data_IF_188317324362
#
_entry.id   IF_188317324362
#
_cell.length_a   1.000
_cell.length_b   1.000
_cell.length_c   1.000
_cell.angle_alpha   90.00
_cell.angle_beta   90.00
_cell.angle_gamma   90.00
#
_symmetry.space_group_name_H-M   'P 1'
#
loop_
_entity.id
_entity.type
_entity.pdbx_description
1 polymer ?
#
# COMPACT_ATOMS: atom_id res chain seq x y z
N UNK A 1 -0.14 -7.49 16.39
CA UNK A 1 1.46 -8.01 15.72
C UNK A 1 2.75 -6.95 16.08
N UNK A 2 2.14 -5.55 16.09
CA UNK A 2 2.87 -4.53 16.48
C UNK A 2 3.54 -4.32 17.90
N UNK A 3 2.99 -4.55 19.05
CA UNK A 3 3.31 -4.93 20.42
C UNK A 3 3.46 -5.78 20.36
N UNK A 4 3.82 -7.32 20.03
CA UNK A 4 4.36 -8.80 20.14
C UNK A 4 6.01 -8.28 19.56
N UNK A 5 5.91 -7.92 18.43
CA UNK A 5 7.53 -7.51 18.05
C UNK A 5 8.30 -6.51 19.02
N UNK A 6 7.61 -5.77 19.94
CA UNK A 6 7.86 -4.79 20.93
C UNK A 6 8.51 -5.49 21.79
N UNK A 7 7.69 -6.49 22.68
CA UNK A 7 8.43 -7.14 23.76
C UNK A 7 8.50 -8.29 23.87
N UNK A 8 8.66 -8.51 22.40
CA UNK A 8 9.73 -9.47 22.19
C UNK A 8 11.18 -9.45 21.64
N UNK A 9 11.63 -8.31 21.78
CA UNK A 9 12.72 -7.52 21.33
C UNK A 9 13.31 -7.71 20.59
N UNK A 10 12.07 -7.81 18.92
CA UNK A 10 12.47 -8.00 17.80
C UNK A 10 12.58 -6.81 17.22
N UNK A 11 12.03 -5.91 17.48
CA UNK A 11 12.08 -4.63 16.94
C UNK A 11 13.43 -3.95 17.31
N UNK A 12 14.21 -4.25 18.12
CA UNK A 12 15.64 -3.86 18.29
C UNK A 12 16.62 -3.96 17.06
N UNK A 13 16.12 -5.21 16.57
CA UNK A 13 17.13 -5.93 15.91
C UNK A 13 16.15 -5.39 14.32
N UNK A 14 15.57 -4.73 14.07
CA UNK A 14 15.18 -4.20 12.44
C UNK A 14 15.61 -2.81 12.71
N UNK A 15 15.42 -2.18 10.76
CA UNK A 15 15.61 -1.02 10.39
C UNK A 15 13.97 -0.58 10.37
N UNK A 16 13.74 0.68 11.15
CA UNK A 16 12.97 1.40 11.21
C UNK A 16 12.55 2.00 9.79
N UNK A 17 12.02 1.39 8.57
CA UNK A 17 11.07 2.72 7.75
C UNK A 17 9.95 3.36 7.76
N UNK A 18 9.94 4.48 7.34
CA UNK A 18 8.98 5.22 7.71
C UNK A 18 7.81 5.08 6.32
N UNK A 19 6.76 4.80 6.55
CA UNK A 19 6.04 5.49 5.08
C UNK A 19 5.80 6.78 5.04
N UNK A 20 5.81 6.85 3.59
CA UNK A 20 4.96 8.04 3.03
C UNK A 20 3.52 8.32 2.23
N UNK A 21 2.88 8.82 1.97
CA UNK A 21 1.68 8.48 1.03
C UNK A 21 1.82 8.67 -0.34
N UNK A 22 1.59 7.65 -0.97
CA UNK A 22 1.76 7.34 -1.97
C UNK A 22 1.12 8.65 -3.01
N UNK A 23 1.35 8.90 -4.19
CA UNK A 23 0.74 9.99 -5.12
C UNK A 23 -0.31 9.12 -6.18
N UNK A 24 -1.18 10.29 -6.59
CA UNK A 24 -1.91 10.03 -7.27
C UNK A 24 -1.20 9.43 -8.99
N UNK A 25 -0.25 9.85 -9.12
CA UNK A 25 0.65 9.09 -10.19
C UNK A 25 1.09 7.83 -10.04
N UNK A 26 1.50 7.32 -9.25
CA UNK A 26 1.52 5.85 -8.39
C UNK A 26 0.82 4.95 -8.20
N UNK A 27 -0.93 5.45 -7.49
CA UNK A 27 -1.38 4.78 -7.58
C UNK A 27 -2.16 4.47 -9.05
N UNK A 28 -1.82 5.37 -10.39
CA UNK A 28 -2.43 5.29 -11.58
C UNK A 28 -1.96 4.27 -12.02
N UNK A 29 -0.33 4.09 -11.98
CA UNK A 29 -0.09 3.26 -12.28
C UNK A 29 -0.50 1.08 -12.46
N UNK A 30 -1.53 1.28 -11.58
CA UNK A 30 -2.29 0.47 -11.56
C UNK A 30 -4.39 0.74 -11.39
N UNK A 31 -4.29 2.16 -10.54
CA UNK A 31 -5.94 2.11 -10.53
C UNK A 31 -6.21 2.84 -11.47
N UNK A 32 -7.34 2.68 -12.15
CA UNK A 32 -7.83 4.07 -12.84
C UNK A 32 -8.24 5.26 -12.18
N UNK A 33 -8.03 6.69 -12.55
CA UNK A 33 -8.49 7.71 -12.44
C UNK A 33 -9.97 7.99 -11.28
N UNK A 34 -10.84 6.99 -11.90
CA UNK A 34 -12.41 7.21 -11.48
C UNK A 34 -12.31 6.18 -10.18
N UNK A 35 -11.57 5.22 -10.19
CA UNK A 35 -11.05 4.48 -8.85
C UNK A 35 -10.86 4.76 -7.70
N UNK A 36 -9.87 5.68 -8.13
CA UNK A 36 -9.32 6.88 -6.57
C UNK A 36 -9.83 7.74 -6.83
N UNK A 37 -10.83 8.62 -7.54
CA UNK A 37 -11.44 9.71 -6.93
C UNK A 37 -12.81 9.26 -6.21
N UNK A 38 -13.52 8.11 -6.74
CA UNK A 38 -14.49 7.60 -6.14
C UNK A 38 -14.07 6.89 -4.01
N UNK A 39 -13.06 6.57 -4.23
CA UNK A 39 -12.59 6.03 -2.98
C UNK A 39 -12.08 7.54 -1.86
N UNK A 40 -11.36 8.44 -2.61
CA UNK A 40 -11.32 9.73 -1.95
C UNK A 40 -12.72 10.17 -1.55
N UNK A 41 -13.24 10.23 -2.56
CA UNK A 41 -14.84 11.12 -2.37
C UNK A 41 -15.93 10.11 -0.80
N UNK A 42 -15.43 9.18 -0.67
CA UNK A 42 -16.27 8.01 -0.03
C UNK A 42 -15.33 8.20 1.68
N UNK A 43 -14.02 8.37 1.55
CA UNK A 43 -13.52 8.68 2.74
C UNK A 43 -14.06 10.18 3.42
N UNK A 44 -13.65 11.16 2.09
CA UNK A 44 -14.34 12.67 2.26
C UNK A 44 -15.66 13.03 3.13
N UNK A 45 -16.64 12.09 2.13
CA UNK A 45 -17.82 11.61 3.11
C UNK A 45 -18.26 11.32 4.54
N UNK A 46 -16.83 10.53 4.85
CA UNK A 46 -16.31 10.01 5.72
C UNK A 46 -17.23 8.43 6.58
N UNK A 47 -18.53 8.07 5.40
CA UNK A 47 -18.48 6.80 5.69
C UNK A 47 -19.05 6.39 4.05
N UNK A 48 -19.08 4.81 3.97
CA UNK A 48 -18.82 3.91 2.65
C UNK A 48 -18.56 3.06 2.38
N UNK A 49 -18.85 2.70 1.06
CA UNK A 49 -18.15 1.08 0.76
C UNK A 49 -17.20 1.35 -0.78
N UNK A 50 -16.54 0.89 -0.84
CA UNK A 50 -15.87 1.22 -1.82
C UNK A 50 -16.44 -0.28 -3.00
N UNK A 51 -16.62 -1.23 -2.33
CA UNK A 51 -17.21 -2.13 -3.07
C UNK A 51 -18.43 -2.77 -2.60
N UNK A 52 -18.36 -4.48 -2.49
CA UNK A 52 -18.94 -5.88 -1.60
C UNK A 52 -18.15 -5.77 -0.92
N UNK A 53 -18.24 -5.28 0.66
CA UNK A 53 -17.53 -5.92 1.88
C UNK A 53 -16.60 -5.14 1.54
N UNK A 54 -16.40 -3.83 1.43
CA UNK A 54 -14.74 -3.09 1.61
C UNK A 54 -15.35 -1.76 2.07
N UNK A 55 -15.92 -2.01 3.84
CA UNK A 55 -15.96 -0.44 5.06
C UNK A 55 -15.30 0.16 4.48
N UNK A 56 -15.20 1.99 4.45
CA UNK A 56 -14.35 2.33 4.72
C UNK A 56 -15.09 4.06 5.27
N UNK A 57 -14.01 4.44 6.19
CA UNK A 57 -14.76 5.80 6.85
C UNK A 57 -13.71 6.86 7.03
N UNK A 58 -14.03 7.94 7.41
CA UNK A 58 -13.05 9.34 7.56
C UNK A 58 -11.90 9.29 7.69
N UNK A 59 -11.06 9.36 6.45
CA UNK A 59 -9.51 9.60 6.36
C UNK A 59 -8.76 8.13 5.79
N UNK A 60 -9.80 7.01 5.31
CA UNK A 60 -9.57 5.90 4.96
C UNK A 60 -8.32 6.27 3.55
N UNK A 61 -8.49 6.98 2.67
CA UNK A 61 -7.96 7.63 1.47
C UNK A 61 -6.66 7.58 1.71
N UNK A 62 -6.55 8.75 2.93
CA UNK A 62 -5.02 9.20 3.54
C UNK A 62 -4.11 8.06 4.29
N UNK A 63 -5.00 7.11 4.46
CA UNK A 63 -4.41 6.11 5.45
C UNK A 63 -3.91 5.02 4.39
N UNK A 64 -4.81 4.55 3.33
CA UNK A 64 -4.82 3.84 2.32
C UNK A 64 -3.44 3.97 1.34
N UNK A 65 -3.14 5.70 1.15
CA UNK A 65 -2.12 6.10 0.65
C UNK A 65 -0.88 6.19 1.34
N UNK A 66 -0.55 5.86 2.29
CA UNK A 66 0.31 5.55 3.84
C UNK A 66 0.23 3.78 3.14
N UNK A 67 -0.77 3.36 3.17
CA UNK A 67 -0.18 1.76 2.57
C UNK A 67 0.48 1.98 1.54
N UNK A 68 -0.24 2.05 0.65
CA UNK A 68 0.59 1.83 -0.49
C UNK A 68 1.92 2.48 -0.89
N UNK A 69 2.17 3.55 0.12
CA UNK A 69 3.71 3.95 -0.42
C UNK A 69 4.23 3.37 0.73
N UNK A 70 3.39 2.48 1.78
CA UNK A 70 4.30 1.92 2.60
C UNK A 70 5.22 0.89 2.25
N UNK A 71 4.88 0.39 0.97
CA UNK A 71 4.99 -1.18 0.42
C UNK A 71 6.26 -0.58 -1.32
N UNK A 72 5.65 0.65 -1.71
CA UNK A 72 6.50 1.49 -2.07
C UNK A 72 8.05 1.61 -1.31
N UNK A 73 8.04 2.39 -0.44
CA UNK A 73 9.27 2.14 0.80
C UNK A 73 9.82 1.01 0.90
N UNK A 74 9.09 -0.09 1.52
CA UNK A 74 9.72 -1.43 1.74
C UNK A 74 10.45 -1.69 0.17
N UNK A 75 9.91 -1.46 -0.86
CA UNK A 75 10.56 -2.16 -2.31
C UNK A 75 11.50 -1.70 -2.48
N UNK A 76 11.63 -0.14 -2.41
CA UNK A 76 12.65 0.41 -2.95
C UNK A 76 13.86 0.41 -1.63
N UNK A 77 13.58 0.51 -0.55
CA UNK A 77 14.89 0.07 0.02
C UNK A 77 15.78 -1.23 -0.22
N UNK A 78 15.23 -2.19 -0.17
CA UNK A 78 15.52 -3.71 -1.28
C UNK A 78 16.48 -3.35 -2.34
N UNK A 79 16.21 -2.48 -2.86
CA UNK A 79 16.33 -2.23 -4.36
C UNK A 79 16.97 -1.36 -4.63
N UNK A 80 17.39 -0.55 -3.73
CA UNK A 80 18.69 0.16 -3.46
C UNK A 80 19.71 0.32 -2.18
N UNK A 81 19.43 -1.53 -1.96
CA UNK A 81 20.30 -2.13 -1.45
C UNK A 81 20.73 -1.63 0.72
N UNK A 82 19.49 -0.50 0.96
CA UNK A 82 19.79 0.18 2.06
C UNK A 82 19.51 -0.90 3.03
N UNK A 83 18.80 -2.35 2.87
CA UNK A 83 18.13 -3.40 3.60
C UNK A 83 18.22 -4.94 2.81
N UNK A 84 18.69 -5.75 3.42
CA UNK A 84 18.81 -6.71 2.54
C UNK A 84 16.86 -7.26 2.50
N UNK A 85 16.21 -7.37 3.38
CA UNK A 85 14.72 -7.57 2.95
C UNK A 85 14.25 -6.68 4.27
N UNK A 86 12.98 -6.59 3.31
CA UNK A 86 12.03 -5.33 4.02
C UNK A 86 10.67 -6.15 4.62
N UNK A 87 9.79 -6.26 5.70
CA UNK A 87 8.42 -6.61 5.79
C UNK A 87 7.75 -5.21 6.06
N UNK A 88 6.72 -4.65 5.50
CA UNK A 88 5.36 -3.65 5.20
C UNK A 88 4.20 -4.32 6.35
N UNK A 89 4.31 -3.82 7.88
CA UNK A 89 3.15 -4.09 7.97
C UNK A 89 2.26 -3.01 8.05
N UNK A 90 1.29 -2.91 6.88
CA UNK A 90 0.74 -1.88 6.49
C UNK A 90 -1.07 -1.93 6.77
N UNK A 91 -1.88 -1.57 6.93
CA UNK A 91 -3.13 -1.56 6.50
C UNK A 91 -4.08 -0.48 6.01
N UNK A 92 -4.90 0.03 5.30
CA UNK A 92 -5.53 -1.36 4.62
C UNK A 92 -5.00 -2.68 3.75
N UNK A 93 -5.26 -3.61 3.48
CA UNK A 93 -4.90 -4.64 2.79
C UNK A 93 -5.24 -4.02 1.41
N UNK A 94 -4.84 -4.90 -0.08
CA UNK A 94 -4.24 -4.86 -1.29
C UNK A 94 -4.40 -5.76 -1.85
N UNK A 95 -4.35 -7.20 -1.53
CA UNK A 95 -4.37 -8.09 -2.63
C UNK A 95 -5.48 -8.55 -3.62
N UNK A 96 -6.61 -7.87 -2.94
CA UNK A 96 -8.08 -8.46 -3.67
C UNK A 96 -7.74 -7.20 -4.97
N UNK A 97 -7.77 -5.86 -4.31
CA UNK A 97 -8.08 -4.60 -5.43
C UNK A 97 -7.56 -4.66 -6.50
N UNK A 98 -8.73 -4.94 -7.73
CA UNK A 98 -8.24 -4.66 -8.89
C UNK A 98 -7.95 -3.39 -9.58
N UNK A 99 -7.92 -3.14 -11.08
CA UNK A 99 -7.74 -1.52 -11.47
C UNK A 99 -8.72 -0.61 -11.20
N UNK A 100 -9.99 -1.37 -10.80
CA UNK A 100 -11.49 -0.28 -10.78
C UNK A 100 -12.46 -0.72 -10.02
N UNK A 101 -11.74 -1.70 -8.86
CA UNK A 101 -12.72 -2.20 -8.06
C UNK A 101 -11.79 -2.36 -6.99
N UNK A 102 -12.23 -1.78 -5.33
CA UNK A 102 -11.63 -2.35 -4.47
C UNK A 102 -12.37 -3.04 -3.71
N UNK A 103 -11.86 -4.41 -3.15
CA UNK A 103 -13.00 -5.24 -2.68
C UNK A 103 -12.29 -6.16 -1.49
N UNK A 104 -12.94 -7.10 -0.83
CA UNK A 104 -12.20 -7.58 0.37
C UNK A 104 -11.61 -6.50 1.42
N UNK A 105 -11.87 -5.33 1.87
CA UNK A 105 -10.76 -4.58 2.68
C UNK A 105 -10.02 -4.16 1.85
N UNK A 106 -9.56 -4.48 0.90
CA UNK A 106 -8.49 -3.73 -0.07
C UNK A 106 -8.81 -2.59 -0.84
N UNK A 107 -8.65 -1.46 -0.49
CA UNK A 107 -8.50 -0.13 -1.45
C UNK A 107 -8.19 -0.15 -2.26
N UNK A 108 -6.84 -0.12 -2.51
CA UNK A 108 -5.62 -0.11 -3.34
C UNK A 108 -4.78 -1.22 -3.32
N UNK A 109 -4.04 -2.01 -4.34
CA UNK A 109 -3.20 -3.11 -4.66
C UNK A 109 -1.95 -2.88 -4.51
N UNK A 110 -1.45 -2.65 -2.83
CA UNK A 110 -0.57 -1.88 -2.33
C UNK A 110 0.88 -3.09 -2.93
N UNK A 111 0.88 -4.02 -3.03
CA UNK A 111 2.04 -4.63 -3.72
C UNK A 111 2.41 -4.56 -5.22
N UNK A 112 0.92 -4.35 -5.84
CA UNK A 112 1.22 -4.21 -7.33
C UNK A 112 1.59 -3.11 -7.72
N UNK A 113 1.11 -1.91 -6.87
CA UNK A 113 1.68 -0.34 -7.38
C UNK A 113 3.04 -0.45 -6.80
N UNK A 114 3.57 -1.12 -5.73
CA UNK A 114 4.87 -1.02 -5.58
C UNK A 114 5.94 -1.72 -6.67
N UNK A 115 5.39 -3.04 -6.72
CA UNK A 115 5.91 -3.68 -7.93
C UNK A 115 5.77 -2.61 -9.65
N UNK A 116 4.76 -1.70 -9.67
CA UNK A 116 4.65 -1.05 -10.94
C UNK A 116 5.37 0.26 -10.87
N UNK A 117 5.63 0.84 -10.18
CA UNK A 117 6.43 1.64 -9.47
C UNK A 117 8.13 1.35 -9.83
N UNK A 118 8.51 0.19 -8.99
CA UNK A 118 9.90 -0.34 -9.04
C UNK A 118 10.30 -0.53 -10.51
N UNK A 119 9.41 -1.21 -11.25
CA UNK A 119 9.44 -1.25 -12.75
C UNK A 119 9.68 -0.07 -13.59
N UNK A 120 9.41 1.07 -13.31
CA UNK A 120 8.96 2.06 -14.29
C UNK A 120 10.53 3.38 -13.83
N UNK A 121 11.07 2.99 -12.37
CA UNK A 121 12.36 3.49 -11.77
C UNK A 121 13.49 2.67 -11.51
N UNK A 122 13.17 1.60 -11.55
CA UNK A 122 14.71 1.00 -11.37
C UNK A 122 14.85 -0.39 -12.23
N UNK A 123 13.97 0.01 -13.60
CA UNK A 123 14.10 -1.40 -14.31
C UNK A 123 13.98 -2.82 -14.20
N UNK A 124 12.88 -3.03 -13.57
CA UNK A 124 13.01 -4.57 -12.97
C UNK A 124 12.22 -5.07 -13.64
N UNK A 125 12.60 -6.19 -14.41
CA UNK A 125 12.20 -7.35 -15.39
C UNK A 125 11.18 -8.15 -15.22
N UNK A 126 11.49 -8.99 -14.06
CA UNK A 126 11.09 -9.95 -13.35
C UNK A 126 10.61 -9.68 -12.20
N UNK A 127 9.60 -10.52 -12.03
CA UNK A 127 9.21 -10.00 -10.16
C UNK A 127 8.54 -10.82 -9.88
N UNK A 128 8.62 -12.07 -8.87
CA UNK A 128 7.56 -12.88 -8.42
C UNK A 128 6.62 -12.52 -7.28
N UNK A 129 5.31 -12.62 -7.38
CA UNK A 129 4.48 -12.60 -5.75
C UNK A 129 4.12 -13.79 -5.32
N UNK A 130 4.61 -14.58 -4.26
CA UNK A 130 4.06 -15.32 -3.62
C UNK A 130 3.06 -15.50 -2.58
#
# INVERSE_FOLDING_TARGET
LRNLLEVSGILDHLVTIKPRRATVEELSRVHTPAHIAKIREISDHGYGDASSLTPLGAGSYEIALLAAGGAIKAMEAVITSEVDNAYALIRPPGHHATADVGMGFCLFSNAAIAIRHAQQLHGLTRIATV
#
